data_IF_653109027636
#
_entry.id   IF_653109027636
#
_cell.length_a   1.000
_cell.length_b   1.000
_cell.length_c   1.000
_cell.angle_alpha   90.00
_cell.angle_beta   90.00
_cell.angle_gamma   90.00
#
_symmetry.space_group_name_H-M   'P 1'
#
loop_
_entity.id
_entity.type
_entity.pdbx_description
1 polymer ?
#
# COMPACT_ATOMS: atom_id res chain seq x y z
N UNK A 1 -8.73 -16.56 -5.91
CA UNK A 1 -9.37 -16.12 -5.21
C UNK A 1 -10.32 -15.48 -5.79
N UNK A 2 -11.12 -15.06 -4.99
CA UNK A 2 -12.48 -13.92 -5.67
C UNK A 2 -12.83 -13.04 -4.32
N UNK A 3 -12.38 -12.00 -5.08
CA UNK A 3 -12.51 -10.81 -4.19
C UNK A 3 -13.91 -9.83 -4.36
N UNK A 4 -14.64 -9.26 -5.52
CA UNK A 4 -15.33 -8.85 -5.79
C UNK A 4 -16.80 -10.34 -6.26
N UNK A 5 -17.93 -9.68 -5.91
CA UNK A 5 -18.83 -10.66 -6.26
C UNK A 5 -20.10 -9.71 -6.93
N UNK A 6 -19.62 -10.32 -8.47
CA UNK A 6 -20.28 -9.21 -9.65
C UNK A 6 -19.31 -7.63 -9.22
N UNK A 7 -20.23 -6.96 -10.54
CA UNK A 7 -19.64 -5.40 -10.04
C UNK A 7 -20.23 -4.64 -8.49
N UNK A 8 -21.02 -5.06 -7.98
CA UNK A 8 -21.77 -4.05 -7.22
C UNK A 8 -21.60 -4.42 -5.15
N UNK A 9 -21.53 -5.74 -5.27
CA UNK A 9 -20.96 -6.61 -4.08
C UNK A 9 -19.63 -7.13 -4.18
N UNK A 10 -19.45 -7.06 -2.76
CA UNK A 10 -17.82 -7.75 -2.16
C UNK A 10 -18.21 -9.44 -1.62
N UNK A 11 -17.01 -10.01 -1.77
CA UNK A 11 -17.73 -11.78 -1.04
C UNK A 11 -17.62 -11.57 0.22
N UNK A 12 -18.83 -12.84 0.55
CA UNK A 12 -19.50 -12.74 2.01
C UNK A 12 -17.94 -13.02 3.15
N UNK A 13 -18.15 -12.27 3.95
CA UNK A 13 -16.26 -12.36 4.79
C UNK A 13 -15.13 -11.32 4.79
N UNK A 14 -15.50 -10.93 3.35
CA UNK A 14 -14.50 -9.50 3.15
C UNK A 14 -14.51 -8.19 3.79
N UNK A 15 -13.40 -7.90 4.50
CA UNK A 15 -13.38 -6.62 4.44
C UNK A 15 -12.42 -6.28 3.36
N UNK A 16 -12.60 -4.97 3.18
CA UNK A 16 -11.68 -4.15 1.91
C UNK A 16 -11.64 -2.69 2.79
N UNK A 17 -9.94 -2.52 2.38
CA UNK A 17 -9.25 -0.86 2.60
C UNK A 17 -8.49 -0.70 1.46
N UNK A 18 -8.51 0.36 0.99
CA UNK A 18 -7.79 0.91 -0.47
C UNK A 18 -7.12 2.54 -0.19
N UNK A 19 -6.02 2.76 -1.10
CA UNK A 19 -5.30 3.43 -0.53
C UNK A 19 -6.03 4.54 -1.61
N UNK A 20 -6.78 5.14 -1.40
CA UNK A 20 -7.71 6.40 -1.97
C UNK A 20 -6.81 7.84 -1.79
N UNK A 21 -6.59 8.21 -1.15
CA UNK A 21 -6.01 9.03 -0.74
C UNK A 21 -4.37 9.58 -0.41
N UNK A 22 -3.41 10.38 -1.23
CA UNK A 22 -1.88 10.50 -0.96
C UNK A 22 -2.46 11.46 0.53
N UNK A 23 -1.66 10.78 1.91
CA UNK A 23 -1.38 12.27 3.01
C UNK A 23 -0.10 12.89 2.65
N UNK A 24 1.01 11.91 2.12
CA UNK A 24 2.23 12.02 2.21
C UNK A 24 3.16 11.68 1.31
N UNK A 25 4.43 12.15 0.49
CA UNK A 25 5.08 11.95 -0.43
C UNK A 25 6.58 12.46 0.10
N UNK A 26 7.41 11.41 0.54
CA UNK A 26 8.90 11.58 1.04
C UNK A 26 9.28 10.77 0.02
N UNK A 27 10.39 11.50 -0.71
CA UNK A 27 11.76 10.99 -1.35
C UNK A 27 12.85 10.32 0.22
N UNK A 28 13.15 8.87 -0.25
CA UNK A 28 14.48 8.74 0.38
C UNK A 28 15.36 7.77 -0.59
N UNK A 29 16.00 8.81 -0.30
CA UNK A 29 17.54 8.27 -1.96
C UNK A 29 17.10 8.94 -3.37
N UNK A 30 17.26 7.14 -3.87
CA UNK A 30 16.27 6.89 -5.14
C UNK A 30 15.09 6.33 -5.32
N UNK A 31 14.45 6.20 -4.04
CA UNK A 31 12.79 5.89 -3.80
C UNK A 31 12.06 6.58 -3.74
N UNK A 32 10.65 6.80 -4.33
CA UNK A 32 9.67 7.57 -3.58
C UNK A 32 8.83 6.85 -2.78
N UNK A 33 8.33 7.47 -1.71
CA UNK A 33 7.66 6.60 -0.43
C UNK A 33 6.43 7.62 -0.49
N UNK A 34 5.03 6.91 -0.50
CA UNK A 34 4.06 7.22 -0.90
C UNK A 34 2.93 6.78 0.45
N UNK A 35 2.52 7.56 1.57
CA UNK A 35 1.74 7.68 2.60
C UNK A 35 0.02 7.42 2.35
N UNK A 36 -0.65 6.71 2.07
CA UNK A 36 -1.78 6.36 1.36
C UNK A 36 -2.99 6.49 2.22
N UNK A 37 -3.91 6.99 2.62
CA UNK A 37 -4.96 7.02 3.30
C UNK A 37 -6.27 6.16 2.92
N UNK A 38 -7.10 5.09 3.00
CA UNK A 38 -8.35 4.71 3.36
C UNK A 38 -9.24 5.40 2.94
N UNK A 39 -9.41 6.86 3.37
CA UNK A 39 -10.30 7.32 3.32
C UNK A 39 -10.02 9.05 3.43
N UNK A 40 -10.58 10.36 3.12
CA UNK A 40 -10.21 11.31 3.32
C UNK A 40 -9.82 11.44 4.93
N UNK A 41 -8.67 12.38 4.61
CA UNK A 41 -7.81 12.42 5.76
C UNK A 41 -7.14 14.29 5.26
N UNK A 42 -8.02 14.98 4.56
CA UNK A 42 -7.47 16.49 4.84
C UNK A 42 -7.56 17.07 6.35
N UNK A 43 -8.43 16.74 6.70
CA UNK A 43 -8.93 17.58 7.94
C UNK A 43 -8.23 16.75 9.60
N UNK A 44 -7.68 17.12 10.49
CA UNK A 44 -6.59 16.97 11.07
C UNK A 44 -7.59 16.08 12.33
N UNK A 45 -9.33 16.20 12.52
CA UNK A 45 -9.88 14.88 13.03
C UNK A 45 -10.22 13.69 12.06
N UNK A 46 -9.28 13.76 11.16
CA UNK A 46 -9.77 12.16 10.24
C UNK A 46 -8.50 11.75 10.34
N UNK A 47 -6.87 12.02 10.58
CA UNK A 47 -5.77 11.88 10.70
C UNK A 47 -5.50 11.01 11.04
N UNK A 48 -6.68 10.29 12.43
CA UNK A 48 -6.00 9.23 13.40
C UNK A 48 -7.50 8.04 13.33
N UNK A 49 -7.54 7.27 13.73
CA UNK A 49 -8.25 6.19 13.90
C UNK A 49 -8.27 5.41 12.65
N UNK A 50 -6.99 5.23 12.14
CA UNK A 50 -7.40 4.85 10.49
C UNK A 50 -6.06 4.20 10.08
N UNK A 51 -6.59 2.88 9.76
CA UNK A 51 -5.18 2.79 8.68
C UNK A 51 -4.45 3.40 8.03
N UNK A 52 -3.42 3.19 7.29
CA UNK A 52 -2.37 3.66 6.33
C UNK A 52 -1.65 2.96 5.46
N UNK A 53 -1.38 2.98 4.38
CA UNK A 53 -0.50 2.49 3.54
C UNK A 53 0.68 3.13 3.35
N UNK A 54 1.68 2.29 3.22
CA UNK A 54 3.00 2.63 2.64
C UNK A 54 3.43 2.18 1.25
N UNK A 55 3.20 2.98 0.21
CA UNK A 55 3.30 2.68 -1.04
C UNK A 55 5.23 3.31 -1.78
N UNK A 56 6.43 2.29 -1.84
CA UNK A 56 7.08 2.71 -2.20
C UNK A 56 7.28 2.11 -3.68
N UNK A 57 7.62 2.74 -3.90
CA UNK A 57 8.75 2.69 -5.87
C UNK A 57 9.95 2.81 -5.79
N UNK A 58 10.52 2.04 -6.45
CA UNK A 58 12.09 2.02 -6.87
C UNK A 58 12.22 1.36 -8.24
N UNK A 59 13.38 1.01 -8.42
CA UNK A 59 14.05 1.12 -9.85
C UNK A 59 15.37 -0.17 -9.47
N UNK A 60 14.82 -1.54 -9.83
CA UNK A 60 15.97 -2.28 -9.55
C UNK A 60 16.84 -2.25 -10.29
N UNK A 61 16.22 -2.11 -12.40
CA UNK A 61 17.12 -2.03 -12.95
C UNK A 61 16.49 -0.93 -14.12
N UNK A 62 17.14 -0.40 -15.26
CA UNK A 62 16.69 0.69 -16.23
C UNK A 62 15.62 -0.02 -16.49
N UNK A 63 14.07 0.99 -16.92
CA UNK A 63 13.19 1.15 -17.07
C UNK A 63 12.15 -0.16 -16.64
N UNK A 64 12.59 -0.85 -15.34
CA UNK A 64 11.62 -1.46 -14.61
C UNK A 64 11.14 -0.35 -13.52
N UNK A 65 9.85 -0.54 -12.98
CA UNK A 65 9.53 -0.38 -11.71
C UNK A 65 9.10 -0.97 -10.76
N UNK A 66 9.30 -1.37 -9.50
CA UNK A 66 9.34 -1.81 -8.36
C UNK A 66 8.44 -0.79 -7.56
N UNK A 67 6.99 -1.94 -7.47
CA UNK A 67 6.43 -1.12 -6.59
C UNK A 67 5.53 -2.08 -5.17
N UNK A 68 6.56 -1.79 -3.74
CA UNK A 68 5.96 -2.69 -3.06
C UNK A 68 4.75 -1.72 -2.22
N UNK A 69 4.09 -2.54 -1.81
CA UNK A 69 2.51 -2.12 -1.00
C UNK A 69 2.18 -2.71 0.52
N UNK A 70 2.24 -1.85 1.42
CA UNK A 70 2.43 -2.14 3.01
C UNK A 70 1.51 -1.88 3.41
N UNK A 71 0.77 -2.75 4.85
CA UNK A 71 -0.45 -2.27 5.67
C UNK A 71 0.87 -2.54 7.03
N UNK A 72 1.03 -3.91 7.77
CA UNK A 72 1.66 -3.99 8.40
C UNK A 72 3.23 -4.43 8.14
N UNK A 73 4.37 -3.89 8.69
CA UNK A 73 5.77 -4.20 8.31
C UNK A 73 6.53 -5.22 9.80
N UNK A 74 5.44 -4.89 11.13
CA UNK A 74 5.86 -5.75 12.25
C UNK A 74 5.64 -7.15 11.90
N UNK A 75 5.03 -8.14 10.42
CA UNK A 75 5.12 -9.27 10.20
C UNK A 75 6.56 -10.20 10.05
N UNK A 76 6.41 -11.11 9.95
CA UNK A 76 7.78 -12.07 9.93
C UNK A 76 7.72 -12.72 8.40
N UNK A 77 9.17 -11.74 7.92
CA UNK A 77 9.41 -11.99 6.51
C UNK A 77 10.74 -12.93 6.50
N UNK A 78 10.56 -14.48 6.22
CA UNK A 78 11.19 -15.14 6.45
C UNK A 78 11.79 -15.49 4.90
N UNK A 79 12.65 -15.78 4.43
CA UNK A 79 13.06 -16.55 3.22
C UNK A 79 13.10 -17.84 2.78
N UNK A 80 13.12 -18.34 1.32
CA UNK A 80 14.18 -17.89 1.08
C UNK A 80 12.87 -16.55 -0.01
N UNK A 81 13.93 -15.47 -0.54
CA UNK A 81 13.39 -14.44 -1.78
C UNK A 81 14.11 -15.03 -3.12
N UNK A 82 12.99 -14.58 -4.00
CA UNK A 82 13.70 -14.71 -5.83
C UNK A 82 15.00 -13.91 -5.82
N UNK A 83 16.07 -14.87 -6.40
CA UNK A 83 17.56 -14.60 -6.69
C UNK A 83 16.97 -13.50 -7.65
N UNK A 84 16.74 -11.99 -7.31
CA UNK A 84 16.70 -10.64 -8.78
C UNK A 84 18.12 -10.24 -8.77
N UNK A 85 18.37 -10.14 -9.80
CA UNK A 85 19.24 -9.22 -10.15
C UNK A 85 20.06 -7.89 -9.93
#
# INVERSE_FOLDING_TARGET
MKISDGNWLIQPGLNLIHPVQVFDVEQHGNEMVVYAAPRDVRERTWQLDTPLFTLRFFSPQEGVIGVRMEHFQGALDNGPHYPLN
#
